data_IF_305457857307
#
_entry.id   IF_305457857307
#
_cell.length_a   1.000
_cell.length_b   1.000
_cell.length_c   1.000
_cell.angle_alpha   90.00
_cell.angle_beta   90.00
_cell.angle_gamma   90.00
#
_symmetry.space_group_name_H-M   'P 1'
#
loop_
_entity.id
_entity.type
_entity.pdbx_description
1 polymer ?
#
# COMPACT_ATOMS: atom_id res chain seq x y z
N UNK A 1 -12.15 -8.60 1.34
CA UNK A 1 -11.19 -8.64 -0.06
C UNK A 1 -10.24 -8.33 0.19
N UNK A 2 -9.22 -7.47 0.48
CA UNK A 2 -8.23 -7.51 0.74
C UNK A 2 -7.04 -8.35 1.14
N UNK A 3 -7.67 -9.16 2.24
CA UNK A 3 -7.26 -10.53 2.71
C UNK A 3 -6.48 -11.30 1.42
N UNK A 4 -7.99 -11.62 0.99
CA UNK A 4 -7.88 -12.66 0.21
C UNK A 4 -7.22 -12.49 -1.31
N UNK A 5 -6.85 -11.03 -1.22
CA UNK A 5 -6.33 -10.32 -2.90
C UNK A 5 -4.49 -10.69 -1.90
N UNK A 6 -4.15 -10.07 -0.80
CA UNK A 6 -2.94 -10.95 -0.09
C UNK A 6 -2.13 -12.28 -0.34
N UNK A 7 -3.89 -13.68 -0.21
CA UNK A 7 -3.31 -15.01 -0.51
C UNK A 7 -2.87 -15.20 -2.03
N UNK A 8 -3.78 -14.31 -2.58
CA UNK A 8 -3.78 -14.90 -4.02
C UNK A 8 -2.30 -14.20 -4.75
N UNK A 9 -1.78 -13.15 -4.54
CA UNK A 9 -0.76 -12.96 -4.59
C UNK A 9 0.72 -13.28 -3.81
N UNK A 10 0.53 -14.19 -2.62
CA UNK A 10 1.34 -14.50 -1.84
C UNK A 10 2.20 -12.98 -0.90
N UNK A 11 0.90 -12.07 -0.99
CA UNK A 11 1.52 -11.09 -0.32
C UNK A 11 1.82 -10.92 0.85
N UNK A 12 2.94 -10.23 1.86
CA UNK A 12 2.10 -9.41 3.18
C UNK A 12 1.33 -8.33 3.44
N UNK A 13 0.51 -8.56 4.45
CA UNK A 13 -0.34 -7.17 4.29
C UNK A 13 0.76 -6.47 5.99
N UNK A 14 1.17 -4.98 5.56
CA UNK A 14 1.44 -4.34 6.56
C UNK A 14 0.28 -3.17 6.46
N UNK A 15 -0.05 -3.01 7.92
CA UNK A 15 -0.95 -1.99 8.08
C UNK A 15 -0.70 -0.98 8.51
N UNK A 16 -1.23 0.30 7.74
CA UNK A 16 -0.79 1.72 8.05
C UNK A 16 -1.06 2.29 8.92
N UNK A 17 0.08 2.61 10.28
CA UNK A 17 -0.67 3.11 11.38
C UNK A 17 -1.61 4.13 11.28
N UNK A 18 -2.51 4.07 11.80
CA UNK A 18 -3.54 5.35 12.49
C UNK A 18 -2.77 6.07 13.17
N UNK A 19 -2.82 7.55 12.49
CA UNK A 19 -2.01 8.57 13.02
C UNK A 19 -2.83 9.72 14.04
N UNK A 20 -4.37 8.77 13.69
CA UNK A 20 -5.13 9.84 15.03
C UNK A 20 -4.54 10.44 16.36
N UNK A 21 -4.31 11.57 16.45
CA UNK A 21 -3.97 11.97 18.09
C UNK A 21 -4.22 10.73 18.76
N UNK A 22 -3.33 9.89 19.35
CA UNK A 22 -3.95 8.98 20.84
C UNK A 22 -4.03 9.82 22.01
N UNK A 23 -4.44 10.61 21.91
CA UNK A 23 -4.98 11.55 23.37
C UNK A 23 -5.22 10.55 24.82
N UNK A 24 -5.05 10.66 25.99
CA UNK A 24 -3.81 11.91 26.15
C UNK A 24 -2.20 10.89 26.24
N UNK A 25 -2.15 9.71 25.67
CA UNK A 25 -0.68 9.07 25.93
C UNK A 25 0.17 9.20 24.54
N UNK A 26 0.69 10.09 24.09
CA UNK A 26 1.26 9.96 22.70
C UNK A 26 2.95 9.89 23.48
N UNK A 27 3.59 9.06 23.28
CA UNK A 27 5.04 8.36 23.47
C UNK A 27 5.79 9.27 22.21
N UNK A 28 6.00 10.38 22.39
CA UNK A 28 6.94 11.24 21.04
C UNK A 28 8.26 9.96 20.79
N UNK A 29 8.69 9.50 21.84
CA UNK A 29 9.65 8.69 20.96
C UNK A 29 9.51 7.32 20.62
N UNK A 30 8.51 6.70 20.85
CA UNK A 30 7.94 5.69 20.29
C UNK A 30 6.90 5.94 19.06
N UNK A 31 6.28 7.17 19.34
CA UNK A 31 5.23 7.26 18.36
C UNK A 31 6.20 8.92 17.03
N UNK A 32 7.11 7.97 16.41
CA UNK A 32 7.94 8.94 15.53
C UNK A 32 6.85 9.09 14.10
N UNK A 33 5.73 9.74 14.03
CA UNK A 33 4.98 10.45 12.77
C UNK A 33 5.82 11.43 12.67
N UNK A 34 6.01 11.88 10.59
CA UNK A 34 5.59 10.69 10.12
C UNK A 34 6.12 9.21 9.80
N UNK A 35 5.54 8.00 10.05
CA UNK A 35 5.93 7.12 9.41
C UNK A 35 6.78 7.18 8.20
N UNK A 36 8.27 6.46 8.55
CA UNK A 36 9.23 6.22 8.03
C UNK A 36 8.91 5.18 6.88
N UNK A 37 8.18 5.54 5.96
CA UNK A 37 7.80 3.93 4.76
C UNK A 37 8.76 3.57 4.02
N UNK A 38 10.09 4.43 4.31
CA UNK A 38 11.60 3.81 3.56
C UNK A 38 12.02 2.74 4.45
N UNK A 39 11.94 2.50 5.69
CA UNK A 39 12.54 2.14 6.46
C UNK A 39 11.41 0.82 6.75
N UNK A 40 10.67 0.77 6.69
CA UNK A 40 9.19 -0.30 6.29
C UNK A 40 9.87 -1.06 5.21
N UNK A 41 10.25 -0.77 3.66
CA UNK A 41 10.80 -1.07 2.81
C UNK A 41 12.12 -2.13 2.58
N UNK A 42 13.04 -0.84 3.12
CA UNK A 42 14.29 -1.61 3.46
C UNK A 42 14.30 -3.11 4.58
N UNK A 43 14.29 -2.45 5.76
CA UNK A 43 13.83 -3.96 6.76
C UNK A 43 13.04 -5.02 5.90
N UNK A 44 12.20 -4.87 5.83
CA UNK A 44 11.50 -6.11 5.07
C UNK A 44 11.69 -6.36 3.56
N UNK A 45 12.62 -5.83 2.75
CA UNK A 45 13.65 -6.55 1.75
C UNK A 45 12.59 -6.00 0.49
N UNK A 46 11.45 -4.99 0.48
CA UNK A 46 10.16 -5.03 -0.44
C UNK A 46 10.81 -4.48 -1.60
N UNK A 47 10.41 -5.03 -2.84
CA UNK A 47 10.33 -4.54 -4.34
C UNK A 47 9.36 -4.47 -4.93
N UNK A 48 8.08 -4.43 -4.64
CA UNK A 48 6.91 -4.20 -4.87
C UNK A 48 5.84 -3.96 -3.76
N UNK A 49 4.79 -3.17 -3.91
CA UNK A 49 3.49 -2.78 -2.64
C UNK A 49 2.49 -2.21 -3.63
N UNK A 50 1.64 -2.64 -3.02
CA UNK A 50 0.15 -1.94 -3.46
C UNK A 50 -0.69 -1.30 -2.20
N UNK A 51 -0.74 -0.10 -2.50
CA UNK A 51 -1.41 0.99 -1.54
C UNK A 51 -2.71 0.78 -1.38
N UNK A 52 -3.65 0.24 -0.57
CA UNK A 52 -5.63 0.04 -0.35
C UNK A 52 -6.06 0.39 0.58
N UNK A 53 -6.58 1.25 0.43
CA UNK A 53 -7.67 2.01 1.67
C UNK A 53 -7.04 2.71 1.80
N UNK A 54 -5.96 3.32 1.91
CA UNK A 54 -5.48 4.23 2.72
C UNK A 54 -5.62 5.64 2.29
N UNK A 55 -5.76 6.59 2.87
CA UNK A 55 -5.84 8.30 3.54
C UNK A 55 -5.18 8.56 1.97
N UNK A 56 -6.04 9.71 1.09
CA UNK A 56 -5.33 10.30 0.10
C UNK A 56 -4.01 11.37 0.35
N UNK A 57 -3.69 12.13 1.12
CA UNK A 57 -3.03 12.62 1.93
C UNK A 57 -1.69 12.06 2.42
N UNK A 58 -2.03 10.70 3.16
CA UNK A 58 -0.67 9.95 3.77
C UNK A 58 -0.09 9.07 2.85
N UNK A 59 -1.11 8.23 1.69
CA UNK A 59 -0.44 7.69 0.48
C UNK A 59 0.51 8.69 -0.20
N UNK A 60 -0.11 10.00 -0.34
CA UNK A 60 0.66 10.91 -1.37
C UNK A 60 2.33 11.08 -0.35
N UNK A 61 2.33 11.32 0.66
CA UNK A 61 3.46 11.73 1.72
C UNK A 61 4.41 10.06 1.74
N UNK A 62 3.71 9.02 2.00
CA UNK A 62 4.33 8.01 1.96
C UNK A 62 5.15 7.34 0.92
N UNK A 63 4.26 7.58 -0.14
CA UNK A 63 4.78 7.79 -2.25
C UNK A 63 6.26 8.36 -2.25
N UNK A 64 5.95 9.69 -1.74
CA UNK A 64 6.95 10.71 -2.04
C UNK A 64 8.40 10.11 -1.36
N UNK A 65 8.38 9.78 -0.17
CA UNK A 65 9.50 9.44 0.59
C UNK A 65 9.95 7.89 0.10
N UNK A 66 9.53 6.72 -0.28
CA UNK A 66 9.50 5.41 -0.72
C UNK A 66 10.21 5.95 -2.40
N UNK A 67 9.60 7.04 -3.18
CA UNK A 67 10.13 7.31 -4.52
C UNK A 67 11.44 8.07 -4.05
N UNK A 68 11.85 8.89 -2.96
CA UNK A 68 12.98 9.72 -2.76
C UNK A 68 14.07 8.62 -2.41
N UNK A 69 13.71 7.66 -1.68
CA UNK A 69 14.64 7.08 -1.44
C UNK A 69 14.70 5.26 -1.39
N UNK A 70 14.27 4.66 -1.77
CA UNK A 70 13.84 3.22 -2.32
C UNK A 70 13.58 3.25 -3.77
N UNK A 71 13.66 1.76 -4.45
CA UNK A 71 13.79 1.50 -5.42
C UNK A 71 12.58 0.69 -5.78
N UNK A 72 11.52 0.57 -4.87
CA UNK A 72 10.11 -0.27 -4.61
C UNK A 72 9.30 0.51 -5.61
N UNK A 73 8.52 -0.64 -6.26
CA UNK A 73 7.63 -0.81 -6.93
C UNK A 73 6.31 -0.33 -6.47
N UNK A 74 5.26 0.85 -7.34
CA UNK A 74 4.23 1.39 -6.24
C UNK A 74 3.16 1.63 -6.32
N UNK A 75 2.45 0.76 -6.19
CA UNK A 75 1.00 0.22 -7.27
C UNK A 75 0.23 1.22 -6.08
N UNK A 76 -0.92 2.01 -6.47
CA UNK A 76 -1.65 2.99 -5.50
C UNK A 76 -3.68 2.48 -6.28
N UNK A 77 -4.50 1.59 -5.42
CA UNK A 77 -5.48 1.47 -5.57
C UNK A 77 -6.33 2.64 -4.99
N UNK A 78 -6.94 3.76 -5.76
CA UNK A 78 -7.46 5.03 -4.75
C UNK A 78 -9.05 4.55 -5.78
N UNK A 79 -9.85 5.26 -4.32
CA UNK A 79 -11.35 4.93 -4.97
C UNK A 79 -11.81 6.49 -5.56
N UNK A 80 -11.04 7.67 -5.49
CA UNK A 80 -11.07 8.99 -6.17
C UNK A 80 -10.09 9.24 -7.19
N UNK A 81 -9.35 10.29 -7.49
CA UNK A 81 -8.30 10.80 -8.67
C UNK A 81 -7.07 10.19 -8.60
N UNK A 82 -6.36 8.80 -7.38
CA UNK A 82 -5.24 8.37 -7.61
C UNK A 82 -4.31 9.08 -7.30
N UNK A 83 -2.97 8.58 -7.06
CA UNK A 83 -2.10 9.54 -6.23
C UNK A 83 -0.84 9.41 -7.53
N UNK A 84 -0.13 10.71 -7.54
CA UNK A 84 0.93 11.32 -8.59
C UNK A 84 1.73 10.51 -8.43
N UNK A 85 2.03 10.21 -6.84
CA UNK A 85 3.55 9.86 -6.63
C UNK A 85 3.84 8.00 -6.83
N UNK A 86 2.46 7.60 -7.17
CA UNK A 86 2.45 5.91 -7.40
C UNK A 86 3.25 5.94 -8.83
N UNK A 87 3.65 4.66 -9.23
CA UNK A 87 4.27 4.15 -10.27
C UNK A 87 3.16 3.91 -11.31
N UNK A 88 2.77 3.16 -10.78
CA UNK A 88 1.29 2.99 -10.72
C UNK A 88 -0.16 3.62 -10.59
N UNK A 89 -1.24 4.20 -11.05
CA UNK A 89 -2.37 4.14 -9.83
C UNK A 89 -3.61 3.84 -10.95
N UNK A 90 -4.75 3.19 -9.63
CA UNK A 90 -5.39 2.52 -10.70
C UNK A 90 -6.23 4.08 -9.43
N UNK A 91 -7.69 4.72 -10.79
CA UNK A 91 -8.45 5.48 -10.10
C UNK A 91 -9.59 5.01 -9.91
N UNK A 92 -10.69 5.27 -9.25
CA UNK A 92 -12.04 5.11 -9.07
C UNK A 92 -12.38 3.44 -8.59
N UNK A 93 -11.51 3.50 -8.00
CA UNK A 93 -11.12 1.79 -7.19
C UNK A 93 -12.56 1.58 -6.05
N UNK A 94 -13.35 0.54 -6.41
CA UNK A 94 -14.31 0.15 -5.58
C UNK A 94 -14.39 -1.43 -5.13
N UNK A 95 -14.79 -1.84 -4.29
CA UNK A 95 -15.43 -3.56 -4.32
C UNK A 95 -15.63 -4.52 -5.49
N UNK A 96 -16.23 -3.55 -6.37
CA UNK A 96 -16.39 -4.56 -7.84
C UNK A 96 -15.04 -4.52 -8.74
N UNK A 97 -14.13 -3.57 -8.28
CA UNK A 97 -12.77 -3.72 -9.35
C UNK A 97 -11.65 -4.46 -8.58
N UNK A 98 -12.09 -3.84 -6.77
CA UNK A 98 -10.92 -4.80 -6.56
C UNK A 98 -11.30 -6.60 -6.68
N UNK A 99 -12.52 -7.05 -6.49
CA UNK A 99 -13.05 -8.43 -7.36
C UNK A 99 -12.47 -8.75 -8.41
N UNK A 100 -12.60 -8.03 -9.57
CA UNK A 100 -11.97 -8.20 -10.67
C UNK A 100 -10.72 -8.21 -10.67
N UNK A 101 -9.68 -7.38 -10.11
CA UNK A 101 -8.00 -7.58 -10.24
C UNK A 101 -7.99 -8.53 -9.49
N UNK A 102 -9.01 -9.29 -8.08
CA UNK A 102 -8.23 -10.16 -7.25
C UNK A 102 -8.72 -11.70 -8.78
N UNK A 103 -9.61 -11.56 -9.26
CA UNK A 103 -9.82 -12.76 -10.64
C UNK A 103 -8.74 -12.51 -11.33
N UNK A 104 -8.59 -11.86 -12.05
CA UNK A 104 -6.74 -11.57 -12.51
C UNK A 104 -5.85 -12.11 -12.48
N UNK A 105 -5.97 -11.72 -11.18
CA UNK A 105 -4.57 -12.00 -10.41
C UNK A 105 -4.48 -13.34 -10.35
N UNK A 106 -6.03 -14.64 -10.20
CA UNK A 106 -6.04 -15.91 -10.11
C UNK A 106 -5.72 -16.68 -11.21
N UNK A 107 -6.08 -15.75 -12.62
CA UNK A 107 -5.55 -15.99 -13.83
C UNK A 107 -4.08 -15.82 -14.40
N UNK A 108 -3.82 -15.26 -14.18
CA UNK A 108 -2.41 -14.67 -14.16
C UNK A 108 -1.31 -15.72 -13.72
N UNK A 109 -1.91 -15.89 -12.31
CA UNK A 109 -0.94 -16.94 -11.74
C UNK A 109 -0.99 -18.67 -11.93
N UNK A 110 -1.89 -18.57 -12.62
CA UNK A 110 -2.46 -20.01 -13.18
C UNK A 110 -1.55 -20.58 -14.62
N UNK A 111 -1.76 -19.21 -15.16
CA UNK A 111 -0.52 -18.73 -16.61
C UNK A 111 1.15 -19.29 -16.33
N UNK A 112 0.89 -18.47 -15.56
CA UNK A 112 2.62 -18.31 -14.96
C UNK A 112 3.11 -19.59 -14.21
N UNK A 113 2.32 -20.80 -13.98
CA UNK A 113 2.29 -22.46 -13.84
C UNK A 113 2.70 -22.17 -12.25
N UNK A 114 2.33 -21.16 -11.11
CA UNK A 114 2.43 -20.74 -9.48
C UNK A 114 1.49 -21.36 -9.41
#
# INVERSE_FOLDING_TARGET
LVRKMAEVLNARIIPMYDYRPKYPKINPEVEINPNHPNLTIWHNKIKACIFVGVHCHYANVALKIIRAETDCFTIAMCGMAGHEDAMITLRDQHIEEMEKFIKIAEEVKRELGK
#
